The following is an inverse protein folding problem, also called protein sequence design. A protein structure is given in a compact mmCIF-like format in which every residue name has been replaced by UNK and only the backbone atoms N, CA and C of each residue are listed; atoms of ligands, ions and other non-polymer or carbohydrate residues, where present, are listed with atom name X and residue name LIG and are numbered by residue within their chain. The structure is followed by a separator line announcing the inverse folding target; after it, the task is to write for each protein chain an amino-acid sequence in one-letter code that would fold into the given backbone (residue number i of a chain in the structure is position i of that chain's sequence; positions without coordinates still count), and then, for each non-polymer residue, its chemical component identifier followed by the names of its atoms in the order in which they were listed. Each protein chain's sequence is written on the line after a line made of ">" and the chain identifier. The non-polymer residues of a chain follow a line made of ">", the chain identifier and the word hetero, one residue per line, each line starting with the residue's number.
data_IF_666037676783
#
_entry.id   IF_666037676783
#
_cell.length_a   1.000
_cell.length_b   1.000
_cell.length_c   1.000
_cell.angle_alpha   90.00
_cell.angle_beta   90.00
_cell.angle_gamma   90.00
#
_symmetry.space_group_name_H-M   'P 1'
#
loop_
_entity.id
_entity.type
_entity.pdbx_description
1 polymer ?
#
# COMPACT_ATOMS: atom_id res chain seq x y z
N UNK A 1 38.54 -1.44 -6.61
CA UNK A 1 36.91 -1.85 -7.77
C UNK A 1 36.80 -0.65 -8.84
N UNK A 2 36.97 -0.52 -9.97
CA UNK A 2 37.28 -0.05 -11.24
C UNK A 2 35.32 1.22 -10.96
N UNK A 3 35.60 2.03 -10.08
CA UNK A 3 34.17 2.98 -10.45
C UNK A 3 33.50 3.11 -11.62
N UNK A 4 32.93 2.26 -12.22
CA UNK A 4 31.78 1.92 -13.61
C UNK A 4 30.63 2.95 -13.50
N UNK A 5 30.77 3.68 -13.03
CA UNK A 5 30.19 4.48 -13.06
C UNK A 5 29.96 6.01 -14.44
N UNK A 6 28.73 5.95 -14.58
CA UNK A 6 28.57 6.91 -15.71
C UNK A 6 27.63 7.81 -15.40
N UNK A 7 27.84 8.97 -16.50
CA UNK A 7 26.65 10.09 -16.44
C UNK A 7 25.79 9.61 -17.65
N UNK A 8 24.32 10.32 -16.48
CA UNK A 8 23.18 9.77 -17.06
C UNK A 8 22.85 10.38 -18.62
N UNK A 9 23.69 11.58 -18.62
CA UNK A 9 23.52 12.72 -19.87
C UNK A 9 23.94 12.05 -20.95
N UNK A 10 24.94 10.56 -21.01
CA UNK A 10 25.50 10.26 -21.60
C UNK A 10 24.17 9.25 -22.06
N UNK A 11 23.40 8.88 -21.77
CA UNK A 11 22.32 7.70 -22.17
C UNK A 11 21.18 8.35 -22.81
N UNK A 12 20.99 9.48 -21.68
CA UNK A 12 19.28 10.31 -22.18
C UNK A 12 18.99 12.16 -23.32
N UNK A 13 18.39 12.08 -23.68
CA UNK A 13 18.03 12.79 -24.27
C UNK A 13 16.57 13.60 -24.04
N UNK A 14 16.06 15.03 -23.96
CA UNK A 14 14.92 15.46 -23.74
C UNK A 14 14.04 15.35 -24.67
N UNK A 15 12.82 15.29 -24.68
CA UNK A 15 11.72 15.10 -25.35
C UNK A 15 10.61 15.97 -25.30
N UNK A 16 9.92 16.97 -26.21
CA UNK A 16 9.30 17.89 -26.19
C UNK A 16 8.04 18.03 -27.58
N UNK A 17 7.32 16.71 -27.47
CA UNK A 17 6.30 16.76 -28.69
C UNK A 17 4.98 17.77 -27.63
N UNK A 18 4.25 18.22 -28.37
CA UNK A 18 3.14 18.95 -28.01
C UNK A 18 2.09 18.10 -28.55
N UNK A 19 0.59 18.00 -27.70
CA UNK A 19 -0.40 18.18 -28.53
C UNK A 19 -1.23 18.50 -29.23
N UNK A 20 -0.37 19.36 -29.83
CA UNK A 20 -0.80 20.44 -30.89
C UNK A 20 -1.97 20.14 -31.50
N UNK A 21 -2.18 19.14 -32.18
CA UNK A 21 -3.60 18.47 -32.74
C UNK A 21 -4.50 17.74 -32.03
N UNK A 22 -4.71 17.89 -30.85
CA UNK A 22 -5.57 17.33 -29.96
C UNK A 22 -6.02 15.73 -29.89
N UNK A 23 -4.90 14.99 -30.82
CA UNK A 23 -5.04 13.60 -30.94
C UNK A 23 -5.01 12.67 -30.01
N UNK A 24 -4.07 12.58 -28.82
CA UNK A 24 -4.24 12.00 -27.84
C UNK A 24 -4.88 12.46 -26.55
N UNK A 25 -6.05 12.20 -26.11
CA UNK A 25 -6.16 12.20 -25.15
C UNK A 25 -6.69 11.49 -23.59
N UNK A 26 -5.93 10.51 -23.54
CA UNK A 26 -5.30 10.08 -22.35
C UNK A 26 -4.29 10.89 -21.36
N UNK A 27 -5.19 11.65 -20.50
CA UNK A 27 -4.12 12.39 -19.47
C UNK A 27 -3.95 11.74 -18.19
N UNK A 28 -2.62 11.62 -18.01
CA UNK A 28 -2.14 11.43 -16.86
C UNK A 28 -1.61 12.45 -16.32
N UNK A 29 -1.29 11.82 -14.92
CA UNK A 29 -0.41 12.80 -13.81
C UNK A 29 0.79 11.82 -13.33
N UNK A 30 1.62 12.32 -12.35
CA UNK A 30 3.00 11.62 -11.65
C UNK A 30 2.27 11.32 -10.27
N UNK A 31 2.82 10.41 -9.65
CA UNK A 31 2.52 10.12 -8.20
C UNK A 31 4.11 10.53 -7.58
N UNK A 32 4.10 10.63 -6.82
CA UNK A 32 5.90 10.50 -5.64
C UNK A 32 5.38 8.86 -5.54
N UNK A 33 5.00 8.22 -5.66
CA UNK A 33 5.33 6.58 -5.76
C UNK A 33 6.04 6.01 -7.31
N UNK A 34 6.02 7.04 -7.98
CA UNK A 34 6.94 6.66 -9.09
C UNK A 34 6.25 6.05 -10.19
N UNK A 35 4.99 6.47 -10.33
CA UNK A 35 4.07 5.93 -11.56
C UNK A 35 3.40 6.82 -12.57
N UNK A 36 2.55 6.66 -13.43
CA UNK A 36 1.38 7.60 -13.44
C UNK A 36 0.39 6.77 -13.12
N UNK A 37 -0.35 8.49 -13.27
CA UNK A 37 -1.71 7.83 -12.47
C UNK A 37 -2.84 8.65 -13.31
N UNK A 38 -4.04 8.31 -13.09
CA UNK A 38 -5.22 9.31 -13.49
C UNK A 38 -4.81 10.22 -13.15
N UNK A 39 -5.58 11.45 -13.82
CA UNK A 39 -5.17 12.97 -12.85
C UNK A 39 -6.16 13.27 -12.25
N UNK A 40 -5.75 13.83 -11.17
CA UNK A 40 -6.60 14.47 -10.39
C UNK A 40 -7.15 16.07 -10.42
N UNK A 41 -6.56 16.37 -11.17
CA UNK A 41 -6.68 17.88 -11.41
C UNK A 41 -7.71 17.88 -12.30
N UNK A 42 -8.64 19.22 -11.83
CA UNK A 42 -10.05 19.92 -12.68
C UNK A 42 -9.62 20.41 -13.97
N UNK A 43 -9.74 19.58 -15.32
CA UNK A 43 -9.48 19.99 -16.22
C UNK A 43 -11.02 20.84 -17.19
N UNK A 44 -11.79 21.27 -16.10
CA UNK A 44 -12.55 21.94 -17.06
C UNK A 44 -12.32 23.63 -18.08
N UNK A 45 -12.64 23.44 -18.79
CA UNK A 45 -11.96 24.46 -19.57
C UNK A 45 -10.54 24.61 -20.17
N UNK A 46 -9.71 23.86 -19.98
CA UNK A 46 -7.92 23.20 -20.31
C UNK A 46 -8.17 23.41 -21.37
N UNK A 47 -7.04 23.57 -21.72
CA UNK A 47 -6.29 23.73 -23.31
C UNK A 47 -5.47 22.46 -23.52
N UNK A 48 -5.59 21.26 -24.01
CA UNK A 48 -4.86 20.39 -23.96
C UNK A 48 -3.28 20.73 -24.97
N UNK A 49 -3.58 21.29 -26.05
CA UNK A 49 -2.71 21.64 -26.61
C UNK A 49 -1.27 22.12 -26.66
N UNK A 50 -0.86 22.55 -25.47
CA UNK A 50 0.29 22.90 -24.40
C UNK A 50 1.03 21.61 -24.15
N UNK A 51 0.46 20.86 -23.72
CA UNK A 51 0.19 19.64 -23.22
C UNK A 51 1.51 18.35 -23.39
N UNK A 52 2.13 17.78 -23.26
CA UNK A 52 3.24 16.92 -24.13
C UNK A 52 2.62 15.85 -23.78
N UNK A 53 3.36 14.99 -25.08
CA UNK A 53 3.06 13.46 -25.58
C UNK A 53 3.73 13.05 -24.81
N UNK A 54 3.50 12.26 -24.30
CA UNK A 54 4.68 11.01 -23.67
C UNK A 54 4.03 9.59 -24.19
N UNK A 55 5.48 8.69 -24.60
CA UNK A 55 4.92 7.59 -25.14
C UNK A 55 5.71 6.38 -24.59
N UNK A 56 5.39 4.97 -25.12
CA UNK A 56 5.77 4.21 -23.95
C UNK A 56 7.38 3.90 -24.25
N UNK A 57 8.28 3.84 -22.89
CA UNK A 57 9.43 3.62 -23.22
C UNK A 57 10.35 5.41 -22.54
N UNK A 58 9.22 6.31 -22.63
CA UNK A 58 9.81 7.30 -22.16
C UNK A 58 9.74 7.44 -20.93
N UNK A 59 10.34 8.45 -20.02
CA UNK A 59 10.31 8.85 -18.61
C UNK A 59 9.60 10.54 -18.54
N UNK A 60 9.01 10.98 -17.87
CA UNK A 60 8.52 11.60 -17.21
C UNK A 60 8.62 12.00 -15.60
N UNK A 61 9.42 13.52 -15.41
CA UNK A 61 9.57 13.94 -14.03
C UNK A 61 9.25 15.90 -13.72
N UNK A 62 9.10 15.21 -12.64
CA UNK A 62 8.62 17.10 -11.92
C UNK A 62 9.41 17.50 -11.84
N UNK A 63 9.84 18.78 -12.45
CA UNK A 63 11.22 19.35 -11.64
C UNK A 63 11.07 20.29 -10.59
N UNK A 64 9.96 20.48 -10.33
CA UNK A 64 10.02 21.07 -8.84
C UNK A 64 9.44 20.29 -7.73
N UNK A 65 10.46 20.13 -6.96
CA UNK A 65 10.36 19.18 -5.84
C UNK A 65 9.93 19.51 -4.74
N UNK A 66 10.03 21.07 -4.32
CA UNK A 66 9.38 21.90 -2.81
C UNK A 66 8.46 21.11 -2.73
N UNK A 67 7.74 20.55 -3.58
CA UNK A 67 6.20 20.70 -2.89
C UNK A 67 5.66 18.61 -2.77
N UNK A 68 6.77 18.11 -2.63
CA UNK A 68 6.88 16.67 -2.94
C UNK A 68 7.43 15.68 -1.31
N UNK A 69 7.39 16.72 -0.57
CA UNK A 69 8.19 16.36 0.72
C UNK A 69 10.29 15.73 0.48
N UNK A 70 10.46 14.64 0.63
CA UNK A 70 11.67 14.35 0.16
C UNK A 70 12.28 13.39 -1.12
N UNK A 71 10.69 13.75 -1.05
CA UNK A 71 10.72 12.58 -3.19
C UNK A 71 10.44 13.06 -4.58
N UNK A 72 11.46 12.64 -5.61
CA UNK A 72 10.99 13.27 -6.77
C UNK A 72 10.07 12.22 -7.38
N UNK A 73 8.92 13.08 -8.09
CA UNK A 73 8.18 12.56 -8.64
C UNK A 73 8.98 12.10 -10.34
N UNK A 74 8.67 11.17 -10.71
CA UNK A 74 9.62 10.64 -11.85
C UNK A 74 8.50 8.98 -12.21
N UNK A 75 8.53 8.92 -13.61
CA UNK A 75 7.98 7.89 -14.07
C UNK A 75 8.44 6.86 -15.68
N UNK A 76 8.27 6.00 -15.86
CA UNK A 76 8.53 5.14 -17.12
C UNK A 76 7.23 4.61 -17.57
N UNK A 77 6.94 5.34 -18.36
CA UNK A 77 5.76 5.22 -19.44
C UNK A 77 5.46 3.30 -19.89
N UNK A 78 4.85 2.77 -19.44
CA UNK A 78 4.26 1.26 -19.93
C UNK A 78 3.17 1.18 -21.05
N UNK A 79 2.15 1.90 -20.89
CA UNK A 79 1.32 2.56 -21.77
C UNK A 79 1.25 2.78 -23.25
N UNK A 80 0.89 2.47 -24.54
CA UNK A 80 0.93 3.40 -25.66
C UNK A 80 1.47 4.78 -25.81
N UNK A 81 0.90 5.72 -25.01
CA UNK A 81 0.75 6.95 -25.14
C UNK A 81 0.06 7.87 -24.39
N UNK A 82 0.42 8.78 -23.57
CA UNK A 82 -0.74 9.50 -22.99
C UNK A 82 -0.05 11.30 -22.91
N UNK A 83 -1.09 11.95 -22.36
CA UNK A 83 -0.51 13.44 -22.37
C UNK A 83 -0.12 14.09 -20.88
N UNK A 84 0.32 14.48 -20.75
CA UNK A 84 0.57 15.45 -19.63
C UNK A 84 1.00 16.46 -19.36
N UNK A 85 0.79 17.54 -18.17
CA UNK A 85 1.39 19.23 -17.74
C UNK A 85 2.24 19.16 -18.78
N UNK A 86 2.22 20.71 -19.11
CA UNK A 86 3.60 20.53 -19.97
C UNK A 86 5.07 21.66 -18.71
N UNK A 87 3.63 21.49 -17.31
CA UNK A 87 5.39 21.95 -16.12
C UNK A 87 6.06 20.73 -15.91
N UNK A 88 5.80 19.19 -16.80
CA UNK A 88 6.95 18.04 -16.62
C UNK A 88 8.06 18.25 -17.55
N UNK A 89 9.10 17.91 -16.97
CA UNK A 89 10.11 17.28 -18.56
C UNK A 89 9.89 15.92 -18.83
N UNK A 90 9.99 15.84 -19.90
CA UNK A 90 9.96 14.45 -20.88
C UNK A 90 11.42 14.35 -21.16
N UNK A 91 11.74 12.33 -21.01
CA UNK A 91 13.03 12.71 -21.69
C UNK A 91 13.17 10.92 -22.14
N UNK A 92 13.99 10.37 -22.93
CA UNK A 92 14.29 9.01 -23.56
C UNK A 92 15.67 8.55 -23.56
N UNK A 93 16.17 7.33 -23.48
CA UNK A 93 16.82 6.74 -23.56
C UNK A 93 17.34 6.56 -25.29
N UNK A 94 18.41 7.04 -25.60
CA UNK A 94 19.12 7.50 -27.07
C UNK A 94 19.37 5.91 -27.31
N UNK A 95 19.51 5.03 -26.91
CA UNK A 95 20.34 3.80 -27.02
C UNK A 95 20.03 2.28 -26.05
N UNK A 96 18.94 1.98 -26.55
CA UNK A 96 18.50 0.98 -25.17
C UNK A 96 19.68 -0.34 -25.33
N UNK A 97 20.28 -0.49 -26.30
CA UNK A 97 21.19 -1.62 -26.40
C UNK A 97 22.20 -1.37 -25.70
N UNK A 98 22.87 -0.31 -24.68
CA UNK A 98 22.95 0.20 -23.84
C UNK A 98 23.12 0.65 -21.98
N UNK A 99 21.74 0.81 -22.41
CA UNK A 99 21.07 0.65 -21.03
C UNK A 99 19.52 1.05 -21.21
N UNK A 100 19.07 0.14 -20.24
CA UNK A 100 17.30 -0.54 -20.13
C UNK A 100 16.75 0.89 -20.03
N UNK A 101 15.54 0.95 -20.21
CA UNK A 101 14.35 1.82 -19.25
C UNK A 101 14.18 1.32 -17.71
N UNK A 102 13.77 0.24 -18.16
CA UNK A 102 13.08 -0.34 -16.63
C UNK A 102 14.44 -0.52 -16.29
N UNK A 103 15.42 -0.63 -15.97
CA UNK A 103 17.15 -0.77 -15.63
C UNK A 103 17.11 0.60 -14.71
N UNK A 104 17.04 1.56 -15.62
CA UNK A 104 17.20 3.33 -15.17
C UNK A 104 15.70 3.60 -13.87
N UNK A 105 14.88 2.68 -14.42
CA UNK A 105 13.52 3.04 -13.20
C UNK A 105 13.75 2.65 -12.03
N UNK A 106 14.23 1.03 -11.58
CA UNK A 106 14.59 0.53 -11.01
C UNK A 106 15.49 1.76 -10.19
N UNK A 107 16.75 1.61 -11.02
CA UNK A 107 17.90 2.94 -10.33
C UNK A 107 16.93 4.34 -9.93
N UNK A 108 16.08 4.78 -10.52
CA UNK A 108 15.28 6.21 -9.87
C UNK A 108 14.26 5.47 -8.54
N UNK A 109 14.16 4.41 -8.83
CA UNK A 109 13.17 3.71 -7.15
C UNK A 109 13.42 4.21 -5.99
N UNK A 110 15.09 4.28 -5.89
CA UNK A 110 15.81 4.22 -4.68
C UNK A 110 15.46 5.49 -3.88
N UNK A 111 15.89 5.15 -2.16
CA UNK A 111 15.65 6.34 -1.55
C UNK A 111 16.76 7.32 -1.71
N UNK A 112 18.11 6.73 -2.25
CA UNK A 112 19.16 7.87 -2.66
C UNK A 112 18.91 8.39 -3.40
N UNK A 113 18.18 8.63 -4.58
CA UNK A 113 17.76 9.05 -5.75
C UNK A 113 17.20 10.21 -5.13
N UNK A 114 15.86 10.13 -4.27
CA UNK A 114 15.34 10.67 -3.91
C UNK A 114 16.12 11.91 -3.10
N UNK A 115 17.00 11.39 -2.38
CA UNK A 115 18.10 12.24 -0.93
C UNK A 115 19.05 13.41 -2.10
N UNK A 116 19.28 12.48 -3.14
CA UNK A 116 20.20 13.50 -4.45
C UNK A 116 19.77 14.21 -4.71
N UNK A 117 18.40 13.80 -5.61
CA UNK A 117 17.58 15.30 -5.85
C UNK A 117 17.19 16.21 -5.09
N UNK A 118 16.70 15.69 -4.34
CA UNK A 118 16.69 16.82 -2.83
C UNK A 118 17.55 17.59 -2.68
N UNK A 119 18.94 17.55 -2.73
CA UNK A 119 20.33 18.05 -2.33
C UNK A 119 20.71 19.06 -3.30
N UNK A 120 20.31 18.37 -4.39
CA UNK A 120 20.82 19.21 -5.94
C UNK A 120 19.34 20.15 -6.29
N UNK A 121 18.64 19.99 -5.88
CA UNK A 121 17.62 21.23 -5.87
C UNK A 121 17.62 22.52 -5.46
N UNK A 122 17.94 23.45 -6.23
CA UNK A 122 17.98 25.06 -6.00
C UNK A 122 16.77 26.18 -6.22
N UNK A 123 17.02 26.98 -5.41
CA UNK A 123 16.06 28.16 -5.87
C UNK A 123 15.19 28.32 -4.48
N UNK A 124 15.16 30.00 -4.48
CA UNK A 124 14.55 30.78 -3.42
C UNK A 124 12.97 30.73 -3.03
N UNK A 125 12.21 30.12 -3.98
CA UNK A 125 10.82 30.56 -4.08
C UNK A 125 10.39 29.04 -4.32
N UNK A 126 10.71 28.11 -5.41
CA UNK A 126 11.17 26.74 -6.22
C UNK A 126 12.30 26.47 -6.19
N UNK A 127 12.07 24.97 -5.30
CA UNK A 127 13.49 24.14 -5.53
C UNK A 127 13.11 23.44 -6.98
N UNK A 128 14.30 23.68 -7.54
CA UNK A 128 14.34 22.73 -9.03
C UNK A 128 15.07 21.59 -9.21
N UNK A 129 14.91 20.53 -9.35
CA UNK A 129 16.00 20.05 -10.18
C UNK A 129 16.11 19.94 -11.78
N UNK A 130 16.47 20.33 -11.94
CA UNK A 130 16.76 20.93 -13.55
C UNK A 130 17.35 19.36 -14.41
N UNK A 131 17.33 19.88 -15.83
CA UNK A 131 17.86 18.87 -16.78
C UNK A 131 19.33 19.13 -16.41
N UNK A 132 20.22 19.29 -16.77
CA UNK A 132 21.48 19.91 -16.59
C UNK A 132 21.90 18.66 -15.19
N UNK A 133 21.34 19.01 -13.97
CA UNK A 133 21.29 18.07 -12.78
C UNK A 133 21.25 16.89 -12.83
N UNK A 134 19.95 16.17 -13.80
CA UNK A 134 19.64 15.23 -14.68
C UNK A 134 20.71 14.84 -14.74
N UNK A 135 21.25 15.46 -16.13
CA UNK A 135 22.66 14.79 -16.72
C UNK A 135 23.67 14.39 -16.38
N UNK A 136 24.02 15.11 -15.44
CA UNK A 136 25.19 15.16 -13.82
C UNK A 136 24.80 13.69 -13.05
N UNK A 137 23.61 13.63 -13.00
CA UNK A 137 24.22 12.02 -12.56
C UNK A 137 24.72 10.54 -12.72
N UNK A 138 25.01 10.06 -11.62
CA UNK A 138 26.11 9.53 -11.73
C UNK A 138 25.49 7.67 -11.16
N UNK A 139 25.15 6.75 -12.25
CA UNK A 139 24.87 5.45 -12.26
C UNK A 139 25.79 4.67 -12.92
N UNK A 140 25.56 2.93 -12.39
CA UNK A 140 26.33 2.05 -12.64
C UNK A 140 25.53 1.67 -14.26
N UNK A 141 26.49 0.82 -15.19
CA UNK A 141 25.84 0.60 -16.10
C UNK A 141 26.55 -0.27 -16.68
N UNK A 142 25.98 -1.65 -16.11
CA UNK A 142 26.45 -2.75 -16.45
C UNK A 142 26.49 -3.53 -17.70
N UNK A 143 26.96 -4.08 -18.22
CA UNK A 143 25.75 -4.76 -19.44
C UNK A 143 24.85 -5.09 -19.42
N UNK A 144 24.57 -4.85 -20.83
CA UNK A 144 22.84 -5.33 -20.51
C UNK A 144 22.34 -6.63 -20.30
N UNK A 145 23.17 -7.50 -20.38
CA UNK A 145 22.27 -9.24 -20.16
C UNK A 145 22.34 -9.24 -18.27
N UNK A 146 23.31 -8.20 -17.75
CA UNK A 146 23.38 -7.95 -16.62
C UNK A 146 22.08 -7.26 -15.90
N UNK A 147 21.91 -5.99 -16.49
CA UNK A 147 20.58 -5.14 -16.45
C UNK A 147 19.05 -6.32 -16.99
N UNK A 148 19.28 -6.94 -17.36
CA UNK A 148 18.08 -8.04 -18.47
C UNK A 148 18.27 -8.70 -16.80
N UNK A 149 18.64 -9.33 -16.27
CA UNK A 149 18.44 -10.05 -15.25
C UNK A 149 18.16 -9.60 -14.25
N UNK A 150 18.07 -8.07 -13.79
CA UNK A 150 17.92 -7.51 -12.83
C UNK A 150 17.03 -7.29 -12.80
N UNK A 151 16.33 -6.83 -13.89
CA UNK A 151 14.56 -6.30 -14.71
C UNK A 151 13.72 -7.64 -14.38
N UNK A 152 14.10 -8.67 -14.96
CA UNK A 152 13.48 -9.88 -14.81
C UNK A 152 12.97 -10.52 -13.35
N UNK A 153 14.35 -10.22 -12.81
CA UNK A 153 14.47 -10.93 -11.41
C UNK A 153 13.30 -9.97 -10.69
N UNK A 154 13.31 -8.69 -10.60
CA UNK A 154 12.26 -8.06 -10.04
C UNK A 154 10.58 -8.08 -10.55
N UNK A 155 10.71 -7.92 -11.79
CA UNK A 155 9.44 -8.38 -12.33
C UNK A 155 8.88 -10.03 -12.08
N UNK A 156 9.63 -11.22 -12.09
CA UNK A 156 9.39 -11.53 -11.36
C UNK A 156 8.59 -12.07 -10.02
N UNK A 157 9.39 -10.78 -9.23
CA UNK A 157 8.91 -10.69 -7.70
C UNK A 157 7.50 -10.09 -7.63
N UNK A 158 7.68 -8.50 -8.28
CA UNK A 158 6.53 -7.73 -8.51
C UNK A 158 5.07 -8.80 -9.17
N UNK A 159 5.45 -9.57 -10.06
CA UNK A 159 4.32 -10.47 -10.47
C UNK A 159 3.92 -11.20 -9.48
N UNK A 160 4.46 -12.33 -8.72
CA UNK A 160 4.45 -12.75 -7.51
C UNK A 160 3.55 -12.10 -6.62
N UNK A 161 4.15 -10.92 -6.20
CA UNK A 161 3.25 -10.39 -5.14
C UNK A 161 1.28 -9.57 -5.56
N UNK A 162 1.88 -9.27 -6.97
CA UNK A 162 0.45 -9.40 -7.99
C UNK A 162 -0.77 -10.46 -7.72
N UNK A 163 -0.22 -11.56 -8.10
CA UNK A 163 -0.77 -13.02 -8.11
C UNK A 163 -1.22 -13.11 -6.83
N UNK A 164 -0.62 -12.93 -6.00
CA UNK A 164 -0.97 -13.45 -4.15
C UNK A 164 -2.16 -12.35 -3.60
N UNK A 165 -1.69 -11.32 -4.12
CA UNK A 165 -2.63 -10.13 -3.68
C UNK A 165 -3.98 -10.32 -4.53
N UNK A 166 -4.00 -10.75 -5.67
CA UNK A 166 -5.39 -11.21 -6.63
C UNK A 166 -6.02 -12.36 -5.74
N UNK A 167 -5.33 -13.75 -5.76
CA UNK A 167 -5.67 -14.40 -4.77
C UNK A 167 -6.26 -13.76 -3.48
N UNK A 168 -5.88 -13.62 -2.39
CA UNK A 168 -6.47 -13.18 -1.37
C UNK A 168 -7.76 -12.41 -1.82
N UNK A 169 -7.42 -11.39 -2.97
CA UNK A 169 -9.30 -10.55 -2.97
C UNK A 169 -10.45 -11.27 -3.37
N UNK A 170 -9.45 -12.67 -4.29
CA UNK A 170 -10.87 -14.04 -4.58
C UNK A 170 -11.48 -14.69 -3.35
N UNK A 171 -10.71 -15.05 -2.54
CA UNK A 171 -10.15 -15.84 -1.19
C UNK A 171 -11.60 -15.14 -0.51
N UNK A 172 -11.25 -13.78 -0.29
CA UNK A 172 -12.39 -12.61 0.56
C UNK A 172 -13.44 -12.60 0.09
N UNK A 173 -13.47 -12.55 -1.35
CA UNK A 173 -14.88 -12.60 -2.23
C UNK A 173 -15.49 -13.70 -1.69
N UNK A 174 -15.00 -14.80 -1.90
CA UNK A 174 -15.57 -16.17 -1.49
C UNK A 174 -16.17 -16.47 -0.43
N UNK A 175 -15.31 -16.02 0.49
CA UNK A 175 -15.85 -16.15 2.41
C UNK A 175 -16.88 -15.16 2.12
N UNK A 176 -17.15 -13.75 1.75
CA UNK A 176 -17.66 -12.96 1.58
C UNK A 176 -19.21 -13.49 1.26
N UNK A 177 -19.66 -14.28 -0.28
CA UNK A 177 -20.27 -14.76 -0.78
C UNK A 177 -20.88 -15.85 -0.17
N UNK A 178 -20.59 -16.54 0.45
CA UNK A 178 -21.09 -18.14 1.03
C UNK A 178 -21.65 -17.12 2.47
N UNK A 179 -20.92 -16.22 2.86
CA UNK A 179 -21.75 -15.89 4.63
C UNK A 179 -23.13 -15.10 3.94
N UNK A 180 -23.16 -14.39 2.78
CA UNK A 180 -24.61 -13.77 2.31
C UNK A 180 -25.49 -15.15 2.19
N UNK A 181 -24.81 -16.15 1.58
CA UNK A 181 -25.46 -17.48 0.39
C UNK A 181 -26.32 -18.14 1.95
N UNK A 182 -25.72 -17.95 3.25
CA UNK A 182 -25.36 -18.47 4.38
C UNK A 182 -26.86 -18.02 5.34
N UNK A 183 -26.91 -16.57 5.22
CA UNK A 183 -27.70 -15.73 6.05
C UNK A 183 -29.68 -15.94 4.96
N UNK A 184 -29.06 -15.70 4.00
CA UNK A 184 -30.22 -16.13 2.80
C UNK A 184 -31.14 -17.67 2.77
N UNK A 185 -29.81 -18.29 2.90
CA UNK A 185 -30.83 -20.10 2.95
C UNK A 185 -31.04 -20.45 4.10
N UNK A 186 -30.67 -19.95 5.45
CA UNK A 186 -31.06 -20.67 6.51
C UNK A 186 -31.86 -19.11 7.71
N UNK A 187 -32.64 -19.81 8.63
CA UNK A 187 -33.61 -19.04 9.22
C UNK A 187 -32.59 -18.27 10.61
N UNK A 188 -32.70 -17.09 10.27
CA UNK A 188 -31.48 -15.81 11.03
C UNK A 188 -32.67 -15.23 12.46
N UNK A 189 -31.93 -15.18 13.34
CA UNK A 189 -32.53 -14.12 14.49
C UNK A 189 -31.71 -13.11 14.21
N UNK A 190 -32.18 -11.96 15.18
CA UNK A 190 -31.65 -10.81 15.19
C UNK A 190 -30.68 -10.83 16.26
N UNK A 191 -29.50 -9.97 16.13
CA UNK A 191 -28.57 -10.00 17.26
C UNK A 191 -27.43 -9.07 16.68
N UNK A 192 -26.72 -8.81 17.85
CA UNK A 192 -26.12 -7.52 17.77
C UNK A 192 -23.95 -8.62 17.90
N UNK A 193 -23.71 -7.62 17.24
CA UNK A 193 -21.82 -7.87 16.83
C UNK A 193 -21.01 -8.72 18.01
N UNK A 194 -21.50 -7.64 19.38
CA UNK A 194 -21.42 -8.08 21.08
C UNK A 194 -21.51 -9.51 21.31
N UNK A 195 -22.87 -9.80 20.69
CA UNK A 195 -22.88 -11.56 20.67
C UNK A 195 -21.91 -12.35 20.36
N UNK A 196 -21.30 -12.25 19.69
CA UNK A 196 -20.28 -13.48 18.76
C UNK A 196 -18.72 -12.81 19.43
N UNK A 197 -18.68 -11.84 19.26
CA UNK A 197 -17.33 -10.91 19.45
C UNK A 197 -17.00 -9.70 20.43
N UNK A 198 -16.42 -9.58 22.06
CA UNK A 198 -16.39 -8.43 22.64
C UNK A 198 -15.43 -7.62 21.83
N UNK A 199 -15.37 -6.22 21.70
CA UNK A 199 -14.70 -5.29 21.01
C UNK A 199 -14.09 -4.65 22.08
N UNK A 200 -12.79 -4.00 22.24
CA UNK A 200 -12.24 -3.10 23.47
C UNK A 200 -11.36 -2.38 22.25
N UNK A 201 -11.47 -0.91 23.26
CA UNK A 201 -10.29 -0.11 22.48
C UNK A 201 -8.70 -0.47 22.84
N UNK A 202 -7.54 -0.57 22.05
CA UNK A 202 -6.42 -1.00 22.67
C UNK A 202 -6.45 0.05 24.04
N UNK A 203 -5.08 -0.30 23.95
CA UNK A 203 -4.02 0.59 25.37
C UNK A 203 -3.65 1.98 24.80
N UNK A 204 -3.89 3.02 25.67
CA UNK A 204 -3.52 4.39 25.83
C UNK A 204 -2.23 4.53 26.07
N UNK A 205 -1.09 4.55 24.59
CA UNK A 205 0.49 4.55 25.00
C UNK A 205 0.59 5.76 24.84
N UNK A 206 1.30 6.42 25.43
CA UNK A 206 1.96 8.32 25.05
C UNK A 206 2.09 7.93 24.29
N UNK A 207 2.53 9.59 24.01
CA UNK A 207 3.65 10.25 22.69
C UNK A 207 4.71 10.07 22.86
N UNK A 208 5.56 9.94 24.57
CA UNK A 208 6.52 10.36 24.93
C UNK A 208 7.59 8.58 24.85
N UNK A 209 6.43 7.70 24.81
CA UNK A 209 7.21 6.27 24.70
C UNK A 209 7.57 5.41 23.53
N UNK A 210 7.43 6.39 22.97
CA UNK A 210 8.00 5.75 20.94
C UNK A 210 9.19 5.50 20.60
N UNK A 211 9.60 4.82 20.37
CA UNK A 211 11.08 4.28 20.75
C UNK A 211 11.33 3.66 18.97
N UNK A 212 12.61 4.06 18.53
CA UNK A 212 13.28 3.57 17.24
C UNK A 212 12.97 1.49 17.66
N UNK A 213 13.39 0.97 18.52
CA UNK A 213 13.65 -0.22 19.27
C UNK A 213 12.46 -0.77 19.77
N UNK A 214 12.61 -2.23 20.01
CA UNK A 214 11.56 -2.70 21.13
C UNK A 214 10.35 -3.70 20.12
N UNK A 215 9.18 -3.17 21.06
CA UNK A 215 7.85 -3.98 21.05
C UNK A 215 7.27 -3.54 20.29
N UNK A 216 6.24 -3.79 18.97
CA UNK A 216 5.78 -3.62 17.91
C UNK A 216 4.56 -3.22 18.87
N UNK A 217 3.81 -1.56 18.70
CA UNK A 217 2.09 -1.25 18.72
C UNK A 217 1.62 -1.10 17.58
N UNK A 218 0.62 -2.10 17.17
CA UNK A 218 0.20 -1.65 16.20
C UNK A 218 -1.20 -0.30 15.73
N UNK A 219 -1.50 0.57 15.25
CA UNK A 219 -1.96 1.91 15.09
C UNK A 219 -3.08 1.60 13.81
N UNK A 220 -3.96 2.47 13.84
CA UNK A 220 -5.00 2.80 12.95
C UNK A 220 -4.28 2.31 11.50
N UNK A 221 -3.04 3.23 11.03
CA UNK A 221 -2.39 3.41 9.89
C UNK A 221 -1.52 1.78 9.84
N UNK A 222 -1.29 1.19 10.17
CA UNK A 222 -0.41 -0.06 10.02
C UNK A 222 -1.78 -1.14 9.68
N UNK A 223 -3.10 -1.12 9.81
CA UNK A 223 -4.15 -1.62 8.86
C UNK A 223 -4.50 -1.41 7.44
N UNK A 224 -4.35 -2.53 6.34
CA UNK A 224 -3.80 -2.08 5.44
C UNK A 224 -4.76 -3.12 4.26
N UNK A 225 -5.55 -3.15 3.53
CA UNK A 225 -6.76 -3.75 2.86
C UNK A 225 -6.96 -5.19 3.77
N UNK A 226 -7.62 -5.27 5.11
CA UNK A 226 -7.89 -5.97 5.55
C UNK A 226 -6.47 -7.26 6.53
N UNK A 227 -5.73 -6.64 6.14
CA UNK A 227 -4.49 -7.32 7.04
C UNK A 227 -3.88 -6.26 7.90
N UNK A 228 -3.17 -6.38 8.99
CA UNK A 228 -2.26 -5.89 9.64
C UNK A 228 -0.43 -5.53 8.87
N UNK A 229 0.10 -4.93 8.62
CA UNK A 229 1.16 -4.49 8.65
C UNK A 229 2.06 -4.82 9.67
N UNK A 230 2.69 -5.19 10.56
CA UNK A 230 3.46 -5.23 11.18
C UNK A 230 4.98 -4.49 10.96
N UNK A 231 5.42 -4.39 10.02
CA UNK A 231 6.56 -3.90 9.68
C UNK A 231 6.39 -2.43 10.08
N UNK A 232 5.89 -1.65 9.64
CA UNK A 232 5.59 -0.28 10.16
C UNK A 232 5.32 0.03 11.22
N UNK A 233 5.26 -0.81 12.27
CA UNK A 233 4.73 -0.76 13.59
C UNK A 233 5.53 0.49 14.18
N UNK A 234 5.21 1.49 15.15
CA UNK A 234 5.74 1.86 16.37
C UNK A 234 6.15 1.02 17.02
N UNK A 235 7.03 1.18 18.00
CA UNK A 235 7.65 0.24 18.79
C UNK A 235 7.80 1.43 20.33
N UNK A 236 7.65 0.43 21.56
CA UNK A 236 7.56 0.66 22.97
C UNK A 236 8.75 -0.17 23.45
N UNK A 237 9.32 0.60 24.54
CA UNK A 237 10.28 -0.28 25.77
C UNK A 237 9.79 -1.47 26.57
N UNK A 238 10.39 -2.26 26.29
CA UNK A 238 9.59 -3.61 27.63
C UNK A 238 8.67 -3.41 28.97
N UNK A 239 9.17 -2.20 29.37
CA UNK A 239 7.97 -1.90 30.28
C UNK A 239 6.87 -1.35 30.36
N UNK A 240 6.95 -0.87 29.10
CA UNK A 240 5.96 -0.28 28.89
C UNK A 240 4.66 -1.17 27.75
N UNK A 241 5.36 -2.15 27.01
CA UNK A 241 4.72 -2.97 26.55
C UNK A 241 4.13 -3.97 27.57
N UNK A 242 4.03 -4.12 28.57
CA UNK A 242 3.90 -5.04 29.56
C UNK A 242 2.30 -4.27 30.25
N UNK A 243 2.53 -2.95 30.21
CA UNK A 243 1.20 -2.25 31.07
C UNK A 243 0.17 -2.46 29.75
N UNK A 244 0.37 -2.96 28.69
CA UNK A 244 -1.15 -3.42 27.84
C UNK A 244 -1.53 -4.86 27.45
N UNK A 245 -0.63 -5.93 28.25
CA UNK A 245 -1.01 -7.09 28.40
C UNK A 245 -2.17 -7.67 27.37
N UNK A 246 -3.64 -7.03 28.26
CA UNK A 246 -5.14 -6.95 27.99
C UNK A 246 -5.27 -7.56 25.85
N UNK A 247 -4.16 -6.53 25.98
CA UNK A 247 -4.24 -6.31 24.16
C UNK A 247 -3.00 -6.96 23.50
N UNK A 248 -2.58 -7.96 23.91
CA UNK A 248 -1.25 -8.51 23.14
C UNK A 248 -2.07 -9.56 21.93
N UNK A 249 -2.24 -9.53 20.51
CA UNK A 249 -2.75 -9.98 19.75
C UNK A 249 -1.78 -11.12 19.45
N UNK A 250 -2.56 -11.80 18.81
CA UNK A 250 -1.92 -13.63 18.34
C UNK A 250 -2.73 -13.74 17.11
N UNK A 251 -1.92 -14.42 15.91
CA UNK A 251 -2.04 -14.50 14.63
C UNK A 251 -3.69 -14.94 14.20
N UNK A 252 -4.06 -14.12 13.29
CA UNK A 252 -5.71 -14.53 12.75
C UNK A 252 -6.53 -13.17 13.73
N UNK A 253 -6.09 -12.92 15.27
CA UNK A 253 -6.64 -11.98 15.31
C UNK A 253 -7.54 -10.71 14.24
N UNK A 254 -8.56 -10.18 14.58
CA UNK A 254 -9.13 -8.97 14.24
C UNK A 254 -9.26 -7.69 14.40
N UNK A 255 -9.07 -6.91 14.13
CA UNK A 255 -8.76 -5.92 14.49
C UNK A 255 -9.67 -4.53 13.38
N UNK A 256 -9.90 -3.43 14.14
CA UNK A 256 -10.45 -2.67 13.36
C UNK A 256 -10.44 -1.39 13.79
N UNK A 257 -9.99 -0.17 12.45
CA UNK A 257 -9.89 1.07 12.96
C UNK A 257 -10.65 1.86 13.57
N UNK A 258 -10.79 2.77 14.44
CA UNK A 258 -11.99 3.22 15.37
C UNK A 258 -12.08 4.67 15.03
N UNK A 259 -10.88 5.41 14.47
CA UNK A 259 -10.86 6.97 14.24
C UNK A 259 -10.33 7.22 12.65
N UNK A 260 -10.51 8.61 12.14
CA UNK A 260 -9.98 8.84 11.06
C UNK A 260 -10.49 8.42 9.73
N UNK A 261 -9.70 8.72 8.78
CA UNK A 261 -9.98 8.57 7.05
C UNK A 261 -9.60 6.97 7.40
N UNK A 262 -9.46 5.90 7.78
CA UNK A 262 -9.50 4.64 8.02
C UNK A 262 -10.56 3.52 8.77
N UNK A 263 -11.23 4.96 9.60
CA UNK A 263 -12.70 4.21 9.99
C UNK A 263 -13.21 3.79 9.45
N UNK A 264 -13.57 2.24 10.61
CA UNK A 264 -14.36 0.86 10.09
C UNK A 264 -13.59 -0.32 9.28
N UNK A 265 -12.29 0.36 8.37
CA UNK A 265 -11.04 -0.77 8.04
C UNK A 265 -11.05 -1.77 9.15
N UNK A 266 -11.19 -2.79 8.68
CA UNK A 266 -10.71 -3.89 9.63
C UNK A 266 -9.30 -4.96 8.99
N UNK A 267 -8.43 -5.27 9.74
CA UNK A 267 -7.50 -6.32 9.86
C UNK A 267 -7.04 -7.72 10.31
N UNK A 268 -6.57 -8.41 9.52
CA UNK A 268 -5.95 -9.78 9.82
C UNK A 268 -4.97 -9.46 10.15
N UNK A 269 -4.51 -10.28 11.83
CA UNK A 269 -2.80 -10.17 12.72
C UNK A 269 -2.41 -11.36 11.29
N UNK A 270 -1.49 -11.00 11.03
CA UNK A 270 -0.75 -11.83 10.11
C UNK A 270 0.36 -13.21 11.33
N UNK A 271 0.95 -14.15 10.56
CA UNK A 271 1.79 -14.86 11.65
C UNK A 271 2.74 -14.19 12.43
N UNK A 272 2.66 -13.98 13.77
CA UNK A 272 3.81 -13.41 14.41
C UNK A 272 3.84 -14.45 15.82
N UNK A 273 5.61 -14.75 15.93
CA UNK A 273 5.65 -14.75 18.40
C UNK A 273 6.01 -14.01 19.07
N UNK A 274 5.99 -12.29 18.08
CA UNK A 274 6.30 -11.69 18.65
C UNK A 274 5.75 -11.05 19.96
N UNK A 275 5.70 -10.47 20.66
CA UNK A 275 4.92 -9.16 21.77
C UNK A 275 4.55 -8.59 20.92
N UNK A 276 3.72 -8.27 20.32
CA UNK A 276 2.69 -6.98 19.85
C UNK A 276 1.23 -6.66 20.25
N UNK A 277 1.45 -5.37 21.01
CA UNK A 277 0.04 -4.86 21.52
C UNK A 277 -0.65 -3.72 20.45
N UNK A 278 -1.88 -3.71 20.68
CA UNK A 278 -2.63 -2.66 19.86
C UNK A 278 -2.80 -1.10 21.29
N UNK A 279 -2.71 0.51 19.75
CA UNK A 279 -3.17 1.39 20.56
C UNK A 279 -4.61 1.44 20.82
N UNK A 280 -5.07 2.47 21.55
CA UNK A 280 -6.40 2.90 21.85
C UNK A 280 -7.20 3.29 20.97
N UNK A 281 -6.93 3.13 19.40
CA UNK A 281 -7.40 3.81 18.36
C UNK A 281 -7.41 2.80 17.63
N UNK A 282 -7.11 2.03 17.65
CA UNK A 282 -7.47 0.13 17.23
C UNK A 282 -8.62 -0.63 18.23
N UNK A 283 -9.89 -1.08 17.46
CA UNK A 283 -10.50 -2.11 18.47
C UNK A 283 -9.97 -3.51 18.14
N UNK A 284 -9.49 -4.18 19.38
CA UNK A 284 -9.42 -5.61 18.89
C UNK A 284 -10.55 -6.63 19.21
N UNK A 285 -11.45 -7.47 18.42
CA UNK A 285 -12.36 -8.63 18.51
C UNK A 285 -11.65 -9.31 19.42
N UNK A 286 -12.25 -9.63 20.67
CA UNK A 286 -11.86 -11.00 21.22
C UNK A 286 -12.28 -12.14 21.49
N UNK A 287 -11.49 -12.96 20.20
CA UNK A 287 -11.64 -14.67 20.06
C UNK A 287 -11.83 -15.75 20.90
N UNK A 288 -11.00 -14.99 21.92
CA UNK A 288 -10.30 -16.30 22.52
C UNK A 288 -8.79 -17.32 22.16
N UNK A 289 -8.67 -17.74 22.53
CA UNK A 289 -6.88 -18.90 22.28
C UNK A 289 -6.84 -18.92 21.28
N UNK A 290 -7.59 -19.27 20.21
CA UNK A 290 -7.61 -20.11 19.04
C UNK A 290 -8.25 -19.10 18.06
N UNK A 291 -8.08 -17.49 17.71
CA UNK A 291 -8.79 -16.51 17.28
C UNK A 291 -9.31 -17.26 15.17
N UNK A 292 -8.40 -18.10 14.91
CA UNK A 292 -8.40 -18.49 13.86
C UNK A 292 -9.97 -19.91 13.74
N UNK A 293 -10.34 -20.15 14.93
CA UNK A 293 -11.59 -21.02 14.74
C UNK A 293 -12.44 -20.39 14.71
N UNK A 294 -12.77 -18.92 14.94
CA UNK A 294 -13.82 -18.46 15.07
C UNK A 294 -13.68 -17.00 14.15
N UNK A 295 -12.56 -16.60 13.67
CA UNK A 295 -12.43 -15.20 12.72
C UNK A 295 -13.13 -15.06 11.46
N UNK A 296 -13.69 -16.24 10.72
CA UNK A 296 -14.12 -16.69 9.13
C UNK A 296 -15.21 -16.48 9.06
N UNK A 297 -16.22 -16.51 10.22
CA UNK A 297 -17.84 -15.47 10.16
C UNK A 297 -17.13 -14.32 10.51
N UNK A 298 -16.85 -14.20 11.66
CA UNK A 298 -16.26 -12.53 12.06
C UNK A 298 -15.98 -11.54 10.98
N UNK A 299 -15.06 -12.49 10.01
CA UNK A 299 -14.06 -11.55 9.03
C UNK A 299 -15.37 -10.83 7.87
N UNK A 300 -16.14 -12.02 7.74
CA UNK A 300 -17.14 -11.97 6.79
C UNK A 300 -18.43 -11.00 7.00
N UNK A 301 -18.53 -11.06 8.06
CA UNK A 301 -19.78 -10.29 8.92
C UNK A 301 -19.60 -8.44 8.76
N UNK A 302 -18.05 -8.79 9.17
CA UNK A 302 -17.74 -7.45 9.12
C UNK A 302 -17.09 -6.85 7.88
N UNK A 303 -17.18 -7.71 6.80
CA UNK A 303 -16.76 -7.19 5.53
C UNK A 303 -18.29 -6.87 4.80
N UNK A 304 -19.41 -7.32 5.19
CA UNK A 304 -21.26 -7.59 4.46
C UNK A 304 -21.44 -5.72 4.69
N UNK A 305 -22.23 -6.09 3.53
CA UNK A 305 -22.87 -4.36 3.15
C UNK A 305 -23.94 -3.83 4.55
N UNK A 306 -24.34 -4.81 5.09
CA UNK A 306 -25.23 -4.56 6.37
C UNK A 306 -24.10 -3.52 7.53
N UNK A 307 -23.27 -4.43 7.42
CA UNK A 307 -22.18 -3.96 8.86
C UNK A 307 -21.34 -2.17 7.93
N UNK A 308 -21.06 -2.59 6.97
CA UNK A 308 -20.45 -1.22 6.43
C UNK A 308 -21.17 0.10 6.28
N UNK A 309 -22.45 -0.37 6.20
CA UNK A 309 -23.46 0.19 6.14
C UNK A 309 -23.80 1.36 7.53
N UNK A 310 -23.61 0.55 8.43
CA UNK A 310 -23.96 0.68 9.53
C UNK A 310 -22.99 1.63 10.44
N UNK A 311 -21.44 1.26 9.36
CA UNK A 311 -20.52 1.89 10.23
C UNK A 311 -20.62 3.46 9.42
N UNK A 312 -20.58 3.23 7.82
CA UNK A 312 -20.81 4.59 6.87
C UNK A 312 -21.97 4.49 6.06
N UNK A 313 -22.97 5.20 7.21
CA UNK A 313 -23.93 5.31 5.87
C UNK A 313 -24.02 5.96 5.05
N UNK A 314 -23.22 6.90 4.52
CA UNK A 314 -23.49 7.69 3.51
C UNK A 314 -22.36 7.31 2.08
N UNK A 315 -21.62 5.78 2.91
CA UNK A 315 -21.14 5.00 1.66
C UNK A 315 -19.83 5.24 1.18
N UNK A 316 -18.78 6.56 1.59
CA UNK A 316 -17.96 7.58 1.30
C UNK A 316 -17.10 7.29 2.43
N UNK A 317 -15.99 6.72 2.09
CA UNK A 317 -15.02 6.55 3.05
C UNK A 317 -14.36 7.72 3.96
N UNK A 318 -14.83 8.97 3.81
CA UNK A 318 -14.75 10.27 4.29
C UNK A 318 -15.63 10.80 4.90
N UNK A 319 -16.74 10.06 4.84
CA UNK A 319 -17.86 10.58 5.64
C UNK A 319 -18.64 9.96 6.57
N UNK A 320 -17.82 8.86 7.06
CA UNK A 320 -17.73 8.33 8.22
C UNK A 320 -17.86 8.80 9.63
N UNK A 321 -18.72 8.46 10.66
CA UNK A 321 -18.42 9.55 11.94
C UNK A 321 -17.27 9.25 12.28
N UNK A 322 -16.75 10.53 12.54
CA UNK A 322 -15.19 10.81 12.79
C UNK A 322 -14.52 9.61 13.85
N UNK A 323 -15.08 8.91 14.69
CA UNK A 323 -14.75 8.37 15.99
C UNK A 323 -15.90 7.45 16.30
N UNK A 324 -15.46 5.94 15.91
CA UNK A 324 -16.49 4.53 16.35
C UNK A 324 -15.95 4.18 17.89
N UNK A 325 -17.01 3.87 18.75
CA UNK A 325 -16.21 3.57 19.80
C UNK A 325 -16.16 2.20 20.42
N UNK A 326 -15.93 1.32 20.98
CA UNK A 326 -15.88 0.11 20.97
C UNK A 326 -17.54 -0.51 21.34
N UNK A 327 -18.04 -0.01 22.05
CA UNK A 327 -19.76 -0.32 22.43
C UNK A 327 -20.59 0.53 20.55
N UNK A 328 -20.72 0.91 20.38
CA UNK A 328 -20.86 1.58 18.70
C UNK A 328 -20.80 0.27 18.01
N UNK A 329 -19.72 -0.44 17.87
CA UNK A 329 -19.35 -1.39 16.93
C UNK A 329 -20.34 -2.81 17.55
N UNK A 330 -20.22 -2.72 18.79
CA UNK A 330 -20.85 -3.67 19.43
C UNK A 330 -22.37 -4.39 19.11
N UNK A 331 -22.70 -2.73 19.62
CA UNK A 331 -24.20 -2.89 18.76
C UNK A 331 -25.00 -2.62 17.92
N UNK A 332 -23.73 -2.95 16.73
CA UNK A 332 -24.53 -3.18 15.45
C UNK A 332 -25.17 -4.57 15.20
N UNK A 333 -26.23 -4.21 14.56
CA UNK A 333 -27.58 -5.20 14.58
C UNK A 333 -27.25 -6.22 13.42
N UNK A 334 -26.73 -7.37 13.74
CA UNK A 334 -26.24 -8.71 12.46
C UNK A 334 -27.53 -9.54 12.59
N UNK A 335 -27.61 -10.60 11.43
CA UNK A 335 -27.97 -11.75 11.38
C UNK A 335 -27.38 -12.76 11.89
N UNK A 336 -28.07 -13.89 12.58
CA UNK A 336 -27.63 -14.79 13.40
C UNK A 336 -28.23 -15.92 12.82
N UNK A 337 -27.45 -17.13 12.11
CA UNK A 337 -28.45 -18.32 11.62
C UNK A 337 -27.67 -19.16 12.60
N UNK A 338 -28.38 -20.57 12.94
CA UNK A 338 -28.37 -21.81 14.22
C UNK A 338 -26.80 -21.79 14.02
N UNK A 339 -26.02 -21.44 15.77
CA UNK A 339 -25.25 -21.97 16.19
C UNK A 339 -24.03 -22.99 15.40
N UNK A 340 -24.92 -23.92 15.11
CA UNK A 340 -24.10 -25.32 14.27
C UNK A 340 -23.49 -24.59 13.10
N UNK A 341 -24.83 -23.99 12.04
CA UNK A 341 -24.14 -23.46 10.68
C UNK A 341 -22.66 -22.56 10.98
N UNK A 342 -22.79 -21.65 11.72
CA UNK A 342 -21.75 -20.76 12.16
C UNK A 342 -20.44 -21.76 12.65
N UNK A 343 -20.52 -22.19 13.79
CA UNK A 343 -19.26 -23.33 13.52
C UNK A 343 -19.07 -24.21 12.48
N UNK A 344 -19.96 -24.79 11.59
CA UNK A 344 -19.92 -25.60 10.32
C UNK A 344 -19.07 -24.21 8.87
N UNK A 345 -19.58 -22.93 8.82
CA UNK A 345 -18.71 -22.10 8.71
C UNK A 345 -17.24 -21.96 8.86
N UNK A 346 -16.78 -21.52 9.61
CA UNK A 346 -16.07 -21.57 10.63
C UNK A 346 -15.02 -22.43 10.43
N UNK A 347 -15.21 -23.74 10.49
CA UNK A 347 -14.56 -24.96 10.04
C UNK A 347 -13.96 -25.09 9.00
N UNK A 348 -14.63 -24.71 7.62
CA UNK A 348 -14.88 -24.68 6.17
C UNK A 348 -13.81 -23.11 5.87
N UNK A 349 -14.14 -21.94 6.47
CA UNK A 349 -13.41 -20.92 6.05
C UNK A 349 -12.22 -20.41 7.00
N UNK A 350 -11.95 -21.35 7.65
CA UNK A 350 -10.39 -21.29 8.47
C UNK A 350 -9.55 -21.87 8.02
N UNK A 351 -9.30 -22.81 6.96
CA UNK A 351 -8.20 -23.21 6.07
C UNK A 351 -8.01 -22.00 5.11
N UNK A 352 -9.43 -21.34 4.65
CA UNK A 352 -9.27 -20.32 3.95
C UNK A 352 -8.52 -19.12 4.50
N UNK A 353 -8.90 -18.68 5.52
CA UNK A 353 -7.83 -17.63 6.56
C UNK A 353 -6.77 -17.69 6.53
N UNK A 354 -6.25 -19.13 6.94
CA UNK A 354 -4.80 -19.68 6.76
C UNK A 354 -4.20 -19.42 4.98
N UNK A 355 -5.02 -19.34 4.73
CA UNK A 355 -4.37 -19.28 3.09
C UNK A 355 -4.03 -18.20 2.47
N UNK A 356 -4.95 -16.94 3.49
CA UNK A 356 -5.01 -15.63 3.13
C UNK A 356 -3.93 -14.87 4.29
N UNK A 357 -3.19 -16.14 5.19
CA UNK A 357 -2.09 -15.38 6.23
C UNK A 357 -0.93 -15.75 5.57
N UNK A 358 -0.84 -17.09 4.97
CA UNK A 358 0.27 -17.44 4.21
C UNK A 358 0.67 -16.88 3.20
N UNK A 359 -0.08 -16.44 2.18
CA UNK A 359 -0.12 -15.56 0.73
C UNK A 359 0.57 -14.53 1.64
N UNK A 360 0.33 -13.38 2.84
CA UNK A 360 0.01 -11.91 3.36
C UNK A 360 1.38 -12.49 4.00
N UNK A 361 2.48 -13.43 4.10
CA UNK A 361 3.56 -13.64 5.08
C UNK A 361 4.35 -13.63 3.57
N UNK A 362 4.06 -14.41 2.69
CA UNK A 362 4.88 -14.40 1.51
C UNK A 362 5.61 -13.09 0.35
N UNK A 363 3.66 -12.14 0.53
CA UNK A 363 4.18 -11.10 0.24
C UNK A 363 4.91 -9.99 0.84
N UNK A 364 4.63 -10.38 2.22
CA UNK A 364 5.91 -9.35 3.13
C UNK A 364 7.08 -9.77 2.58
N UNK A 365 7.47 -10.96 2.42
CA UNK A 365 9.02 -11.83 2.17
C UNK A 365 9.45 -11.43 0.72
N UNK A 366 8.42 -11.16 -0.02
CA UNK A 366 8.95 -10.91 -1.24
C UNK A 366 9.49 -9.30 -1.09
N UNK A 367 8.39 -8.61 -0.68
CA UNK A 367 8.50 -6.80 -0.69
C UNK A 367 10.48 -6.60 -0.15
N UNK A 368 10.63 -7.43 0.93
CA UNK A 368 11.91 -7.14 1.41
C UNK A 368 12.91 -7.71 -0.08
N UNK A 369 13.07 -8.81 -0.30
CA UNK A 369 13.28 -9.29 -1.35
C UNK A 369 13.49 -8.13 -2.62
N UNK A 370 12.54 -7.41 -3.14
CA UNK A 370 12.37 -6.53 -4.20
C UNK A 370 13.36 -5.32 -3.47
N UNK A 371 13.28 -5.00 -2.36
CA UNK A 371 14.23 -3.97 -1.80
C UNK A 371 15.60 -4.23 -2.07
N UNK A 372 16.12 -5.52 -1.82
CA UNK A 372 17.39 -6.00 -1.86
C UNK A 372 17.66 -5.90 -2.82
N UNK A 373 17.03 -6.36 -4.22
CA UNK A 373 17.51 -6.02 -5.52
C UNK A 373 17.44 -4.66 -6.01
N UNK A 374 16.81 -3.86 -5.44
CA UNK A 374 17.02 -2.62 -5.98
C UNK A 374 18.67 -1.84 -5.67
N UNK A 375 18.37 -2.45 -4.40
CA UNK A 375 19.59 -1.78 -3.17
C UNK A 375 20.46 -2.65 -3.82
N UNK A 376 20.96 -3.47 -4.44
CA UNK A 376 22.31 -4.31 -4.71
C UNK A 376 22.47 -3.03 -6.48
N UNK A 377 21.82 -2.71 -7.11
CA UNK A 377 21.99 -1.49 -7.86
C UNK A 377 23.02 -0.67 -7.66
N UNK A 378 23.43 -0.10 -6.31
CA UNK A 378 24.54 0.52 -5.75
C UNK A 378 25.49 0.44 -5.38
N UNK A 379 25.63 -1.52 -5.64
CA UNK A 379 26.62 -1.76 -5.12
C UNK A 379 27.76 -2.19 -5.61
N UNK A 380 27.39 -2.26 -7.02
CA UNK A 380 28.43 -2.47 -7.91
C UNK A 380 29.04 -1.43 -8.41
#
# INVERSE_FOLDING_TARGET
>A
MKNNDRKLGDYIQPVDVRNSDLKVSHLLGLSIDKCFIESIANTIGTDFRPYKIVKKGQFAYGPVTSRNGEKITIALLEEPECIISSSYAVFEITDTSKLLPEYLMLWFSRPEFDRYARYKSHGSVREIFDWDEMCRVELPVPDIKEQQKIVDTYNAITNRIRIKQKINENLEKTICANYEGLLQNEPTAIGIIGDYAQVKSGYAFKSEWWETEGFKVIKIGNIIENYVDLESCNKVSRENIEKSKEFFVKTGDLLIAMTGATTGKIGLVPYTDEIVSVNQRTGKFFLGDRPIEKVPYLFAMMLSSKVKKSISPDGDAGSAQDNLSADDIQNIEVDYPEKQKIDDFNEVYGKVIISMLENNKEISELNQLKQLVVSQISKR
#
